data_IF_349364035974
#
_entry.id   IF_349364035974
#
_cell.length_a   1.000
_cell.length_b   1.000
_cell.length_c   1.000
_cell.angle_alpha   90.00
_cell.angle_beta   90.00
_cell.angle_gamma   90.00
#
_symmetry.space_group_name_H-M   'P 1'
#
loop_
_entity.id
_entity.type
_entity.pdbx_description
1 polymer ?
#
# COMPACT_ATOMS: atom_id res chain seq x y z
N UNK A 1 -9.01 -22.20 33.71
CA UNK A 1 -8.81 -21.81 32.80
C UNK A 1 -8.11 -21.01 32.43
N UNK A 2 -7.28 -22.38 31.57
CA UNK A 2 -5.92 -21.80 30.86
C UNK A 2 -5.98 -20.51 29.66
N UNK A 3 -5.06 -19.74 29.95
CA UNK A 3 -4.87 -18.68 29.44
C UNK A 3 -3.79 -19.16 27.80
N UNK A 4 -4.22 -19.28 27.05
CA UNK A 4 -3.74 -19.53 25.89
C UNK A 4 -2.93 -18.35 25.63
N UNK A 5 -1.66 -18.13 26.21
CA UNK A 5 -0.50 -16.98 25.50
C UNK A 5 0.09 -18.27 24.66
N UNK A 6 -0.67 -17.40 23.44
CA UNK A 6 -0.71 -17.79 21.54
C UNK A 6 0.45 -16.32 21.86
N UNK A 7 1.57 -17.06 22.14
CA UNK A 7 2.88 -15.97 20.84
C UNK A 7 2.74 -15.96 20.10
N UNK A 8 2.18 -14.76 19.17
CA UNK A 8 1.64 -14.20 17.96
C UNK A 8 3.50 -14.60 17.24
N UNK A 9 3.05 -15.17 16.54
CA UNK A 9 4.39 -15.88 16.19
C UNK A 9 4.31 -15.36 14.59
N UNK A 10 5.22 -13.99 14.74
CA UNK A 10 5.22 -12.70 13.10
C UNK A 10 5.65 -14.28 12.37
N UNK A 11 5.19 -13.59 11.16
CA UNK A 11 5.19 -14.09 9.79
C UNK A 11 6.86 -14.47 10.06
N UNK A 12 7.53 -15.49 9.01
CA UNK A 12 8.94 -15.31 9.06
C UNK A 12 8.83 -14.65 7.39
N UNK A 13 9.86 -12.97 7.66
CA UNK A 13 10.26 -12.75 6.47
C UNK A 13 9.94 -13.09 4.96
N UNK A 14 9.58 -12.69 4.33
CA UNK A 14 8.81 -13.11 2.76
C UNK A 14 10.36 -13.56 1.94
N UNK A 15 11.46 -12.76 1.99
CA UNK A 15 12.35 -12.81 1.62
C UNK A 15 13.91 -12.54 2.43
N UNK A 16 14.73 -12.96 2.87
CA UNK A 16 15.99 -13.09 3.51
C UNK A 16 15.52 -13.16 5.25
N UNK A 17 16.21 -12.15 5.52
CA UNK A 17 15.97 -12.54 7.23
C UNK A 17 15.33 -11.17 8.08
N UNK A 18 15.35 -10.40 7.40
CA UNK A 18 14.46 -8.93 7.82
C UNK A 18 13.24 -8.69 7.42
N UNK A 19 12.36 -8.29 8.70
CA UNK A 19 10.65 -7.69 8.28
C UNK A 19 10.80 -6.72 8.03
N UNK A 20 10.02 -6.33 6.70
CA UNK A 20 10.19 -5.03 5.94
C UNK A 20 8.11 -4.80 6.24
N UNK A 21 8.26 -3.09 6.65
CA UNK A 21 6.93 -3.04 7.07
C UNK A 21 6.86 -1.31 6.74
N UNK A 22 5.74 -1.09 5.52
CA UNK A 22 5.30 0.30 4.96
C UNK A 22 4.34 0.63 5.44
N UNK A 23 4.63 1.94 6.31
CA UNK A 23 3.38 2.90 7.07
C UNK A 23 2.76 4.18 6.47
N UNK A 24 1.46 3.97 5.93
CA UNK A 24 0.97 4.88 5.40
C UNK A 24 0.06 5.75 6.15
N UNK A 25 0.68 7.12 6.34
CA UNK A 25 -0.46 7.99 7.32
C UNK A 25 -1.73 8.39 6.58
N UNK A 26 -2.53 9.02 7.52
CA UNK A 26 -3.74 9.63 6.73
C UNK A 26 -3.43 10.95 6.71
N UNK A 27 -4.66 11.80 5.79
CA UNK A 27 -4.14 12.76 5.62
C UNK A 27 -5.56 13.67 4.78
N UNK A 28 -6.59 12.89 4.42
CA UNK A 28 -7.72 13.03 3.27
C UNK A 28 -7.16 13.17 1.41
N UNK A 29 -7.37 14.59 1.15
CA UNK A 29 -7.02 15.06 0.00
C UNK A 29 -5.14 15.29 0.16
N UNK A 30 -4.08 14.90 1.11
CA UNK A 30 -3.01 15.59 1.46
C UNK A 30 -2.55 13.80 1.10
N UNK A 31 -3.21 12.63 1.00
CA UNK A 31 -2.85 11.22 0.60
C UNK A 31 -2.09 11.28 -0.99
N UNK A 32 -2.39 12.01 -1.62
CA UNK A 32 -1.72 12.44 -2.99
C UNK A 32 0.22 12.38 -2.93
N UNK A 33 0.26 13.11 -1.81
CA UNK A 33 2.10 13.49 -0.91
C UNK A 33 2.58 11.63 -0.86
N UNK A 34 1.99 10.76 -0.13
CA UNK A 34 2.26 9.98 0.18
C UNK A 34 2.56 8.82 -1.60
N UNK A 35 1.17 8.89 -2.29
CA UNK A 35 1.12 8.61 -3.73
C UNK A 35 2.06 8.78 -4.42
N UNK A 36 2.67 10.32 -4.08
CA UNK A 36 3.70 10.28 -5.15
C UNK A 36 4.97 9.53 -4.37
N UNK A 37 5.26 9.36 -3.42
CA UNK A 37 6.29 9.05 -3.00
C UNK A 37 6.39 7.16 -3.31
N UNK A 38 5.38 6.67 -3.12
CA UNK A 38 5.32 5.75 -3.53
C UNK A 38 5.39 5.06 -5.07
N UNK A 39 4.59 6.24 -5.87
CA UNK A 39 5.25 6.32 -7.12
C UNK A 39 6.19 5.89 -7.23
N UNK A 40 6.83 6.85 -7.27
CA UNK A 40 8.41 6.71 -7.53
C UNK A 40 9.30 5.33 -6.97
N UNK A 41 8.63 5.12 -5.97
CA UNK A 41 9.50 4.09 -5.23
C UNK A 41 9.42 2.77 -5.83
N UNK A 42 8.07 2.43 -6.40
CA UNK A 42 7.57 0.92 -7.06
C UNK A 42 8.53 1.37 -8.77
N UNK A 43 8.21 2.74 -8.89
CA UNK A 43 9.22 2.77 -10.35
C UNK A 43 10.55 2.60 -10.23
N UNK A 44 11.41 2.85 -8.94
CA UNK A 44 12.92 2.55 -8.91
C UNK A 44 13.33 0.90 -8.85
N UNK A 45 12.46 0.34 -7.95
CA UNK A 45 12.18 -0.99 -7.58
C UNK A 45 11.94 -1.84 -9.17
N UNK A 46 10.88 -1.06 -10.22
CA UNK A 46 10.85 -1.73 -11.67
C UNK A 46 11.53 -1.57 -12.48
N UNK A 47 12.99 -0.83 -12.28
CA UNK A 47 14.00 -0.59 -13.01
C UNK A 47 14.96 -1.56 -12.62
N UNK A 48 14.87 -2.10 -11.29
CA UNK A 48 15.72 -2.91 -10.86
C UNK A 48 15.44 -4.93 -11.25
N UNK A 49 14.00 -4.94 -11.29
CA UNK A 49 13.54 -6.38 -11.17
C UNK A 49 12.30 -6.76 -11.99
N UNK A 50 11.99 -5.60 -12.91
CA UNK A 50 11.30 -5.64 -14.20
C UNK A 50 9.61 -5.02 -13.76
N UNK A 51 8.92 -4.66 -14.51
CA UNK A 51 7.73 -3.81 -15.29
C UNK A 51 6.25 -4.38 -14.21
N UNK A 52 6.78 -5.78 -14.23
CA UNK A 52 5.68 -6.36 -13.10
C UNK A 52 5.66 -6.10 -11.54
N UNK A 53 6.83 -5.35 -10.86
CA UNK A 53 7.34 -5.40 -9.58
C UNK A 53 6.30 -4.43 -8.97
N UNK A 54 5.98 -4.76 -8.24
CA UNK A 54 5.02 -4.12 -7.06
C UNK A 54 5.52 -3.83 -5.76
N UNK A 55 5.00 -2.87 -4.80
CA UNK A 55 5.00 -2.98 -3.01
C UNK A 55 4.85 -3.73 -2.53
N UNK A 56 3.96 -4.70 -3.07
CA UNK A 56 3.16 -5.76 -2.30
C UNK A 56 4.18 -6.90 -2.34
N UNK A 57 5.24 -6.94 -3.21
CA UNK A 57 6.56 -8.04 -3.11
C UNK A 57 7.74 -7.50 -2.54
N UNK A 58 7.45 -6.80 -1.86
CA UNK A 58 9.12 -6.11 -1.00
C UNK A 58 8.44 -5.98 0.29
N UNK A 59 7.50 -5.63 0.18
CA UNK A 59 6.67 -5.80 2.19
C UNK A 59 5.91 -6.46 2.44
N UNK A 60 6.24 -7.44 4.13
CA UNK A 60 5.72 -8.20 4.93
C UNK A 60 4.19 -7.54 5.32
N UNK A 61 4.79 -6.09 5.29
CA UNK A 61 3.59 -5.28 6.28
C UNK A 61 3.10 -4.51 5.30
N UNK A 62 1.93 -4.05 5.03
CA UNK A 62 1.79 -2.58 4.46
C UNK A 62 0.81 -2.31 5.34
N UNK A 63 0.71 -1.17 6.25
CA UNK A 63 -0.36 -0.83 7.14
C UNK A 63 -0.78 0.60 6.55
N UNK A 64 -2.14 1.10 6.90
CA UNK A 64 -2.35 3.00 6.68
C UNK A 64 -3.50 3.28 7.40
N UNK A 65 -3.78 4.24 7.36
CA UNK A 65 -4.65 5.06 8.44
C UNK A 65 -5.54 5.83 7.79
N UNK A 66 -6.74 5.91 7.66
CA UNK A 66 -8.11 6.43 6.82
C UNK A 66 -7.46 6.57 5.26
N UNK A 67 -7.37 7.68 4.69
CA UNK A 67 -6.74 7.77 3.08
C UNK A 67 -5.59 6.73 3.27
N UNK A 68 -4.96 6.89 3.74
CA UNK A 68 -3.54 6.08 4.28
C UNK A 68 -3.61 4.62 4.04
N UNK A 69 -5.11 3.86 4.49
CA UNK A 69 -5.76 2.34 4.78
C UNK A 69 -6.57 2.38 3.30
N UNK A 70 -7.00 3.07 2.63
CA UNK A 70 -7.53 3.02 1.22
C UNK A 70 -6.67 2.92 0.43
N UNK A 71 -5.21 3.44 0.49
CA UNK A 71 -4.12 3.46 -0.42
C UNK A 71 -3.55 1.93 0.06
N UNK A 72 -3.32 1.38 1.00
CA UNK A 72 -3.45 0.31 1.55
C UNK A 72 -3.84 -0.75 0.75
N UNK A 73 -5.16 -0.87 0.49
CA UNK A 73 -6.00 -1.58 0.36
C UNK A 73 -5.85 -1.36 -1.17
N UNK A 74 -6.13 -0.18 -1.94
CA UNK A 74 -5.40 -0.52 -3.44
C UNK A 74 -4.12 -1.25 -3.78
N UNK A 75 -3.39 -1.08 -2.99
CA UNK A 75 -1.68 -1.78 -2.74
C UNK A 75 -1.52 -2.96 -2.62
N UNK A 76 -2.78 -3.73 -2.02
CA UNK A 76 -3.01 -5.46 -1.58
C UNK A 76 -3.83 -5.60 -2.03
N UNK A 77 -5.00 -5.46 -2.50
CA UNK A 77 -6.60 -6.03 -2.89
C UNK A 77 -5.62 -7.03 -4.24
N UNK A 78 -6.03 -8.23 -3.92
CA UNK A 78 -5.49 -9.00 -5.44
C UNK A 78 -6.65 -9.15 -6.47
N UNK A 79 -6.20 -8.70 -7.61
CA UNK A 79 -7.24 -9.23 -8.94
C UNK A 79 -6.99 -10.58 -9.03
N UNK A 80 -7.61 -11.05 -10.75
CA UNK A 80 -7.92 -12.73 -10.79
C UNK A 80 -6.58 -13.52 -11.10
N UNK A 81 -5.48 -13.14 -11.11
CA UNK A 81 -3.85 -13.40 -10.90
C UNK A 81 -3.21 -13.39 -9.81
N UNK A 82 -4.10 -12.69 -8.89
CA UNK A 82 -3.50 -12.74 -7.56
C UNK A 82 -2.57 -11.86 -7.32
N UNK A 83 -2.50 -10.61 -8.16
CA UNK A 83 -1.70 -9.84 -7.78
C UNK A 83 -2.14 -8.65 -7.69
N UNK A 84 -1.63 -7.44 -6.98
CA UNK A 84 -2.26 -6.26 -6.32
C UNK A 84 -3.17 -5.64 -7.98
N UNK A 85 -4.41 -5.14 -7.42
CA UNK A 85 -5.60 -4.53 -8.52
C UNK A 85 -4.76 -3.23 -8.86
N UNK A 86 -3.86 -2.51 -8.08
CA UNK A 86 -3.67 -1.08 -8.44
C UNK A 86 -2.14 -0.89 -8.63
N UNK A 87 -1.40 -0.49 -9.23
CA UNK A 87 0.17 0.10 -9.25
C UNK A 87 0.21 1.21 -8.45
N UNK A 88 1.83 1.57 -7.79
CA UNK A 88 1.47 2.45 -7.01
C UNK A 88 1.48 4.08 -7.90
N UNK A 89 1.66 3.88 -8.99
CA UNK A 89 1.38 5.15 -9.98
C UNK A 89 0.18 5.39 -10.50
N UNK A 90 -1.23 4.74 -10.30
CA UNK A 90 -2.53 4.51 -10.08
C UNK A 90 -3.44 5.67 -8.75
N UNK A 91 -2.69 5.38 -7.76
CA UNK A 91 -2.98 6.13 -6.68
C UNK A 91 -2.95 7.64 -7.45
N UNK A 92 -1.98 8.44 -7.29
CA UNK A 92 -1.92 9.21 -8.21
C UNK A 92 -3.36 9.91 -8.62
N UNK A 93 -3.69 9.17 -9.82
CA UNK A 93 -4.96 8.90 -10.69
C UNK A 93 -6.11 8.78 -10.03
N UNK A 94 -6.05 8.02 -9.32
CA UNK A 94 -7.50 8.18 -8.09
C UNK A 94 -7.44 9.38 -7.46
N UNK A 95 -6.51 9.61 -6.60
CA UNK A 95 -6.47 11.08 -6.14
C UNK A 95 -6.95 11.86 -6.71
N UNK A 96 -6.27 12.09 -8.06
CA UNK A 96 -7.25 13.33 -9.04
C UNK A 96 -8.47 13.38 -9.66
N UNK A 97 -9.16 12.25 -10.01
CA UNK A 97 -10.27 12.07 -10.33
C UNK A 97 -11.39 11.53 -9.37
N UNK A 98 -10.88 10.69 -8.23
CA UNK A 98 -12.03 10.88 -7.30
C UNK A 98 -12.21 11.79 -5.95
N UNK A 99 -10.64 13.01 -5.87
CA UNK A 99 -10.94 13.60 -4.97
C UNK A 99 -12.36 15.25 -5.12
N UNK A 100 -12.81 15.06 -6.03
CA UNK A 100 -13.95 15.92 -6.21
C UNK A 100 -15.07 15.15 -5.68
N UNK A 101 -15.22 14.37 -5.84
CA UNK A 101 -16.77 13.32 -5.65
C UNK A 101 -16.32 12.99 -4.12
N UNK A 102 -15.07 12.48 -3.71
CA UNK A 102 -15.71 12.39 -2.16
C UNK A 102 -15.65 13.05 -1.59
N UNK A 103 -14.42 14.11 -1.50
CA UNK A 103 -14.73 15.63 -0.94
C UNK A 103 -15.27 17.16 -1.80
N UNK A 104 -16.74 16.50 -2.03
CA UNK A 104 -17.24 17.51 -2.95
C UNK A 104 -17.21 19.17 -1.58
N UNK A 105 -17.10 20.48 -3.08
CA UNK A 105 -17.00 21.59 -2.50
C UNK A 105 -18.71 22.05 -2.31
N UNK A 106 -19.35 22.12 -1.57
CA UNK A 106 -20.17 23.07 -1.41
C UNK A 106 -20.30 24.46 -1.40
N UNK A 107 -20.37 25.30 -2.45
CA UNK A 107 -20.34 26.17 -2.69
C UNK A 107 -21.96 26.60 -1.99
#
# INVERSE_FOLDING_TARGET
>A
MEGTNATVRLQPPTYGNLITVLSIDGGGIRGIIPGTILSFLEEELQKLDGEDARLADYFDVIAGTSTGGLVTAMLTAPNEKNRPVFAAKDIKDFYLTQCPKIFPQNR
#
